data_IF_815857442749
#
_entry.id   IF_815857442749
#
_cell.length_a   1.000
_cell.length_b   1.000
_cell.length_c   1.000
_cell.angle_alpha   90.00
_cell.angle_beta   90.00
_cell.angle_gamma   90.00
#
_symmetry.space_group_name_H-M   'P 1'
#
loop_
_entity.id
_entity.type
_entity.pdbx_description
1 polymer ?
#
# COMPACT_ATOMS: atom_id res chain seq x y z
N UNK A 1 -82.23 -8.27 -18.60
CA UNK A 1 -82.03 -7.06 -17.37
C UNK A 1 -80.66 -7.70 -16.84
N UNK A 2 -79.30 -6.76 -17.21
CA UNK A 2 -78.99 -6.09 -17.82
C UNK A 2 -77.72 -5.88 -18.65
N UNK A 3 -77.03 -5.99 -19.51
CA UNK A 3 -75.58 -5.93 -19.98
C UNK A 3 -75.05 -4.72 -19.25
N UNK A 4 -73.55 -4.74 -18.83
CA UNK A 4 -72.45 -4.32 -18.73
C UNK A 4 -71.52 -4.18 -19.77
N UNK A 5 -71.53 -3.78 -20.38
CA UNK A 5 -70.06 -3.33 -21.55
C UNK A 5 -69.17 -2.47 -20.72
N UNK A 6 -68.29 -3.08 -20.84
CA UNK A 6 -67.03 -1.88 -20.25
C UNK A 6 -65.77 -2.35 -21.21
N UNK A 7 -65.39 -1.38 -22.52
CA UNK A 7 -64.27 -1.17 -22.81
C UNK A 7 -63.56 -0.44 -22.25
N UNK A 8 -62.11 -0.45 -21.86
CA UNK A 8 -60.91 -0.01 -21.18
C UNK A 8 -59.97 -0.35 -22.33
N UNK A 9 -59.26 0.83 -23.00
CA UNK A 9 -58.48 1.15 -23.68
C UNK A 9 -57.01 0.71 -23.44
N UNK A 10 -56.32 -0.27 -24.16
CA UNK A 10 -54.94 -0.84 -24.49
C UNK A 10 -53.70 0.35 -24.72
N UNK A 11 -53.53 1.24 -23.60
CA UNK A 11 -52.01 1.85 -23.46
C UNK A 11 -50.84 0.83 -23.59
N UNK A 12 -50.59 0.96 -25.11
CA UNK A 12 -49.19 -0.23 -24.89
C UNK A 12 -47.78 0.65 -24.77
N UNK A 13 -47.26 1.02 -23.85
CA UNK A 13 -45.79 1.14 -23.13
C UNK A 13 -45.24 0.64 -23.31
N UNK A 14 -43.97 0.48 -24.25
CA UNK A 14 -42.78 -0.24 -24.85
C UNK A 14 -41.97 0.49 -23.29
N UNK A 15 -42.04 -0.47 -22.26
CA UNK A 15 -40.92 -0.59 -21.73
C UNK A 15 -39.61 -1.05 -22.25
N UNK A 16 -38.88 -0.91 -23.01
CA UNK A 16 -37.82 -1.33 -23.06
C UNK A 16 -36.73 -1.26 -21.81
N UNK A 17 -37.32 -2.60 -21.11
CA UNK A 17 -35.69 -2.55 -19.95
C UNK A 17 -34.76 -2.74 -20.61
N UNK A 18 -33.94 -2.11 -20.43
CA UNK A 18 -32.24 -2.32 -20.67
C UNK A 18 -32.14 -3.86 -20.28
N UNK A 19 -32.01 -4.87 -20.85
CA UNK A 19 -31.35 -5.83 -20.70
C UNK A 19 -29.70 -5.80 -20.59
N UNK A 20 -29.19 -4.67 -19.82
CA UNK A 20 -27.52 -5.28 -19.89
C UNK A 20 -27.61 -6.39 -18.89
N UNK A 21 -27.08 -6.72 -19.43
CA UNK A 21 -26.49 -8.23 -19.59
C UNK A 21 -24.94 -7.83 -19.18
N UNK A 22 -24.83 -7.36 -17.70
CA UNK A 22 -23.72 -7.19 -16.78
C UNK A 22 -23.26 -8.74 -16.49
N UNK A 23 -22.31 -8.70 -16.81
CA UNK A 23 -21.37 -10.21 -16.57
C UNK A 23 -21.51 -10.07 -14.74
N UNK A 24 -22.35 -10.85 -14.12
CA UNK A 24 -22.43 -10.95 -13.19
C UNK A 24 -20.99 -11.99 -12.72
N UNK A 25 -19.89 -11.00 -12.43
CA UNK A 25 -18.97 -11.77 -12.74
C UNK A 25 -18.48 -11.47 -10.97
N UNK A 26 -18.41 -12.28 -10.09
CA UNK A 26 -18.72 -12.79 -8.67
C UNK A 26 -17.11 -12.36 -8.17
N UNK A 27 -17.11 -10.72 -7.54
CA UNK A 27 -16.02 -10.48 -7.32
C UNK A 27 -15.55 -11.27 -5.62
N UNK A 28 -14.01 -11.45 -6.13
CA UNK A 28 -13.62 -12.14 -5.28
C UNK A 28 -12.38 -11.46 -4.44
N UNK A 29 -12.43 -12.00 -3.41
CA UNK A 29 -11.12 -11.29 -2.28
C UNK A 29 -12.11 -10.28 -1.68
N UNK A 30 -11.38 -8.69 -2.51
CA UNK A 30 -12.10 -7.49 -2.07
C UNK A 30 -12.52 -6.84 -2.93
N UNK A 31 -13.00 -5.35 -2.81
CA UNK A 31 -13.18 -4.17 -4.09
C UNK A 31 -13.35 -2.75 -2.62
N UNK A 32 -12.88 -1.83 -4.04
CA UNK A 32 -12.96 -0.31 -2.87
C UNK A 32 -14.44 0.32 -3.48
N UNK A 33 -15.02 0.51 -2.75
CA UNK A 33 -16.58 1.46 -2.49
C UNK A 33 -16.34 2.76 -2.27
N UNK A 34 -16.30 3.73 -2.76
CA UNK A 34 -16.32 5.26 -2.11
C UNK A 34 -14.60 4.62 -0.89
N UNK A 35 -14.86 5.60 0.26
CA UNK A 35 -13.69 5.29 0.95
C UNK A 35 -13.60 4.07 1.54
N UNK A 36 -14.41 3.00 1.30
CA UNK A 36 -14.62 1.87 2.25
C UNK A 36 -13.57 0.79 0.71
N UNK A 37 -13.20 0.12 1.98
CA UNK A 37 -12.38 -1.36 1.68
C UNK A 37 -13.49 -2.63 1.96
N UNK A 38 -13.95 -3.18 0.47
CA UNK A 38 -14.76 -4.24 1.21
C UNK A 38 -14.87 -5.27 0.41
N UNK A 39 -13.88 -6.26 1.73
CA UNK A 39 -13.58 -8.13 1.87
C UNK A 39 -14.98 -8.34 1.06
N UNK A 40 -14.88 -9.34 0.17
CA UNK A 40 -16.09 -10.43 -0.33
C UNK A 40 -15.49 -11.62 0.13
N UNK A 41 -15.97 -12.17 1.14
CA UNK A 41 -15.94 -14.25 1.20
C UNK A 41 -17.18 -14.67 -0.01
N UNK A 42 -16.96 -15.50 -1.18
CA UNK A 42 -17.85 -16.82 -1.04
C UNK A 42 -17.56 -17.97 -1.09
N UNK A 43 -18.38 -18.91 -0.11
CA UNK A 43 -17.99 -20.39 0.05
C UNK A 43 -17.60 -20.87 -1.13
N UNK A 44 -18.38 -20.94 -2.61
CA UNK A 44 -18.29 -21.63 -3.83
C UNK A 44 -17.18 -21.29 -4.54
N UNK A 45 -16.24 -20.13 -3.91
CA UNK A 45 -14.92 -19.75 -4.76
C UNK A 45 -13.57 -20.70 -4.31
N UNK A 46 -13.82 -21.17 -3.03
CA UNK A 46 -12.89 -21.99 -2.25
C UNK A 46 -13.07 -23.89 -2.62
N UNK A 47 -12.14 -24.38 -2.81
CA UNK A 47 -12.34 -25.68 -2.33
C UNK A 47 -11.74 -26.39 -1.44
N UNK A 48 -10.94 -26.16 -0.94
CA UNK A 48 -9.91 -26.52 0.56
C UNK A 48 -9.82 -26.09 1.53
N UNK A 49 -9.79 -26.04 2.39
CA UNK A 49 -9.63 -25.37 3.36
C UNK A 49 -8.42 -26.31 4.64
N UNK A 50 -7.45 -25.61 5.00
CA UNK A 50 -6.25 -26.07 5.51
C UNK A 50 -6.21 -25.86 7.08
N UNK A 51 -5.10 -26.15 7.84
CA UNK A 51 -5.19 -25.73 9.62
C UNK A 51 -3.36 -25.52 8.92
N UNK A 52 -3.46 -23.74 9.24
CA UNK A 52 -2.14 -23.38 9.36
C UNK A 52 -1.17 -23.81 7.87
N UNK A 53 0.32 -23.12 8.27
CA UNK A 53 1.03 -23.23 6.94
C UNK A 53 1.47 -24.70 6.42
N UNK A 54 1.10 -25.68 7.78
CA UNK A 54 1.83 -27.00 7.23
C UNK A 54 0.67 -27.73 7.14
N UNK A 55 -0.57 -27.71 7.52
CA UNK A 55 -1.66 -28.74 7.62
C UNK A 55 -2.11 -29.30 6.10
N UNK A 56 -2.92 -30.46 6.05
CA UNK A 56 -3.48 -31.43 5.22
C UNK A 56 -4.76 -30.61 4.97
N UNK A 57 -4.46 -30.33 3.05
CA UNK A 57 -5.91 -29.63 2.84
C UNK A 57 -7.28 -30.41 2.69
N UNK A 58 -8.11 -29.98 3.19
CA UNK A 58 -9.43 -30.93 3.50
C UNK A 58 -10.23 -30.64 2.40
N UNK A 59 -11.60 -31.29 2.04
CA UNK A 59 -12.24 -30.68 1.23
C UNK A 59 -13.23 -29.96 1.84
N UNK A 60 -13.84 -28.55 1.29
CA UNK A 60 -14.55 -26.91 1.47
C UNK A 60 -16.00 -27.60 1.61
N UNK A 61 -16.51 -28.37 0.54
CA UNK A 61 -18.06 -28.72 0.53
C UNK A 61 -18.68 -29.65 1.78
N UNK A 62 -17.66 -29.93 2.79
CA UNK A 62 -18.11 -30.91 4.02
C UNK A 62 -17.97 -29.86 5.06
N UNK A 63 -17.67 -28.55 5.05
CA UNK A 63 -17.32 -27.51 6.11
C UNK A 63 -18.45 -26.99 6.66
N UNK A 64 -18.50 -26.46 7.61
CA UNK A 64 -19.50 -25.98 8.14
C UNK A 64 -19.09 -24.65 8.63
N UNK A 65 -19.59 -23.27 8.33
CA UNK A 65 -18.98 -22.04 8.41
C UNK A 65 -20.00 -21.22 9.34
N UNK A 66 -19.03 -21.43 10.52
CA UNK A 66 -19.59 -20.78 12.19
C UNK A 66 -19.29 -19.32 11.83
N UNK A 67 -18.14 -18.92 11.00
CA UNK A 67 -17.45 -17.78 10.66
C UNK A 67 -16.37 -17.32 10.04
N UNK A 68 -16.43 -16.31 9.29
CA UNK A 68 -15.29 -16.00 8.36
C UNK A 68 -14.74 -14.89 8.85
N UNK A 69 -13.61 -14.31 9.37
CA UNK A 69 -12.24 -13.64 9.74
C UNK A 69 -11.22 -12.91 8.12
N UNK A 70 -11.12 -12.00 8.02
CA UNK A 70 -10.27 -11.43 7.67
C UNK A 70 -9.16 -11.16 8.29
N UNK A 71 -7.66 -11.98 7.99
CA UNK A 71 -6.62 -11.87 8.79
C UNK A 71 -5.75 -11.46 7.96
N UNK A 72 -4.86 -10.25 8.41
CA UNK A 72 -3.52 -10.38 7.47
C UNK A 72 -2.61 -9.09 8.39
N UNK A 73 -1.91 -8.73 7.37
CA UNK A 73 -1.00 -7.69 8.28
C UNK A 73 -0.99 -6.67 9.20
N UNK A 74 -2.18 -5.82 8.17
CA UNK A 74 -3.12 -4.62 8.86
C UNK A 74 -3.76 -4.47 9.78
N UNK A 75 -4.32 -6.25 10.59
CA UNK A 75 -4.58 -7.09 11.58
C UNK A 75 -3.75 -7.49 12.68
N UNK A 76 -2.22 -7.77 12.42
CA UNK A 76 -1.80 -8.64 12.99
C UNK A 76 -1.61 -10.35 12.70
N UNK A 77 -2.10 -10.53 11.60
CA UNK A 77 -2.69 -11.71 11.31
C UNK A 77 -3.34 -12.90 12.14
N UNK A 78 -4.43 -11.43 12.87
CA UNK A 78 -5.47 -11.93 13.67
C UNK A 78 -6.37 -12.65 13.18
N UNK A 79 -6.86 -14.31 13.98
CA UNK A 79 -8.29 -14.95 13.65
C UNK A 79 -9.51 -14.74 13.69
N UNK A 80 -9.67 -13.55 15.01
CA UNK A 80 -10.09 -13.77 15.96
C UNK A 80 -11.31 -12.35 15.79
N UNK A 81 -10.76 -10.99 15.25
CA UNK A 81 -10.75 -9.90 15.49
C UNK A 81 -11.80 -8.99 14.09
N UNK A 82 -11.59 -9.20 13.40
CA UNK A 82 -12.04 -9.08 11.67
C UNK A 82 -13.23 -9.93 11.02
N UNK A 83 -14.37 -10.20 12.01
CA UNK A 83 -15.27 -11.10 11.48
C UNK A 83 -16.32 -10.37 10.35
N UNK A 84 -16.13 -10.79 9.10
CA UNK A 84 -17.15 -10.92 8.22
C UNK A 84 -18.71 -10.89 8.33
N UNK A 85 -19.85 -10.17 8.38
CA UNK A 85 -20.80 -10.19 7.96
C UNK A 85 -21.48 -11.31 7.36
N UNK A 86 -22.48 -12.34 7.56
CA UNK A 86 -22.88 -13.40 6.42
C UNK A 86 -24.13 -12.38 5.95
N UNK A 87 -24.11 -12.52 4.68
CA UNK A 87 -24.90 -11.38 3.88
C UNK A 87 -26.13 -12.62 3.11
N UNK A 88 -26.01 -13.69 2.85
CA UNK A 88 -26.88 -14.75 2.34
C UNK A 88 -25.99 -16.40 2.97
N UNK A 89 -26.54 -17.02 2.49
CA UNK A 89 -26.13 -18.41 2.81
C UNK A 89 -24.77 -18.98 2.29
N UNK A 90 -23.84 -18.03 0.96
CA UNK A 90 -22.87 -17.91 0.41
C UNK A 90 -21.82 -16.74 0.40
N UNK A 91 -22.46 -16.12 0.95
CA UNK A 91 -21.59 -14.54 0.74
C UNK A 91 -21.60 -14.14 2.23
N UNK A 92 -20.19 -13.72 2.63
CA UNK A 92 -19.64 -13.17 3.85
C UNK A 92 -18.94 -11.45 3.10
N UNK A 93 -18.98 -9.92 3.86
CA UNK A 93 -18.46 -9.22 3.42
C UNK A 93 -18.41 -8.25 4.33
N UNK A 94 -17.07 -7.95 4.70
CA UNK A 94 -16.72 -7.02 5.40
C UNK A 94 -16.27 -5.30 5.13
N UNK A 95 -16.41 -4.42 5.62
CA UNK A 95 -16.52 -3.47 5.57
C UNK A 95 -15.50 -2.94 6.44
N UNK A 96 -14.68 -1.94 5.91
CA UNK A 96 -13.42 -0.97 6.47
C UNK A 96 -13.19 0.26 5.95
N UNK A 97 -13.36 1.75 6.77
CA UNK A 97 -12.77 2.67 6.00
C UNK A 97 -11.22 2.36 5.69
N UNK A 98 -10.89 3.31 4.84
CA UNK A 98 -9.44 3.33 3.84
C UNK A 98 -8.90 3.73 5.00
N UNK A 99 -9.59 4.93 6.61
CA UNK A 99 -8.56 5.26 7.54
C UNK A 99 -8.07 4.26 8.38
N UNK A 100 -9.03 3.19 8.45
CA UNK A 100 -8.70 2.18 9.70
C UNK A 100 -7.34 1.68 8.92
N UNK A 101 -6.64 1.41 8.03
CA UNK A 101 -5.25 1.06 8.05
C UNK A 101 -4.28 2.13 7.77
N UNK A 102 -3.45 2.25 8.80
CA UNK A 102 -2.43 2.74 9.22
C UNK A 102 -1.11 2.42 8.20
N UNK A 103 -1.33 1.34 7.83
CA UNK A 103 -0.01 0.55 7.07
C UNK A 103 0.28 1.43 5.45
N UNK A 104 1.32 1.41 4.97
CA UNK A 104 1.36 1.59 3.42
C UNK A 104 0.77 0.05 2.11
N UNK A 105 -0.12 0.59 2.09
CA UNK A 105 -0.98 -0.76 1.20
C UNK A 105 0.41 -1.87 0.37
N UNK A 106 0.62 -2.70 1.48
CA UNK A 106 1.30 -3.94 1.53
C UNK A 106 0.37 -5.13 2.12
N UNK A 107 -0.83 -5.12 2.16
CA UNK A 107 -1.72 -6.28 2.63
C UNK A 107 -1.50 -7.37 2.42
N UNK A 108 -0.62 -8.47 2.75
CA UNK A 108 -1.21 -9.76 2.81
C UNK A 108 -2.61 -10.44 3.24
N UNK A 109 -2.95 -10.89 2.92
CA UNK A 109 -4.76 -10.90 3.86
C UNK A 109 -5.10 -12.60 3.59
N UNK A 110 -5.37 -13.14 4.41
CA UNK A 110 -6.04 -14.95 4.24
C UNK A 110 -7.85 -14.45 4.68
N UNK A 111 -8.69 -15.14 3.84
CA UNK A 111 -9.81 -15.77 4.84
C UNK A 111 -9.83 -17.06 5.64
N UNK A 112 -10.02 -16.46 6.85
CA UNK A 112 -10.10 -18.06 8.17
C UNK A 112 -11.31 -17.95 8.92
N UNK A 113 -11.75 -19.59 8.52
CA UNK A 113 -12.91 -20.30 8.84
C UNK A 113 -12.68 -20.62 10.12
N UNK A 114 -14.19 -20.15 10.78
CA UNK A 114 -14.21 -21.10 12.18
C UNK A 114 -12.40 -20.51 13.17
N UNK A 115 -12.48 -19.27 12.83
CA UNK A 115 -11.10 -19.04 13.39
C UNK A 115 -9.71 -20.01 13.40
N UNK A 116 -10.21 -20.81 12.54
CA UNK A 116 -8.95 -21.87 12.48
C UNK A 116 -8.45 -22.20 11.45
N UNK A 117 -9.65 -22.06 10.46
CA UNK A 117 -9.09 -22.99 9.16
C UNK A 117 -8.72 -22.13 7.81
N UNK A 118 -7.49 -22.43 7.07
CA UNK A 118 -7.64 -21.31 6.44
C UNK A 118 -8.26 -21.84 4.99
N UNK A 119 -8.92 -20.74 4.18
CA UNK A 119 -9.83 -20.70 3.22
C UNK A 119 -8.71 -20.81 2.06
N UNK A 120 -8.27 -21.85 1.13
CA UNK A 120 -7.27 -22.11 0.41
C UNK A 120 -7.54 -21.88 -0.87
N UNK A 121 -6.78 -20.75 -1.59
CA UNK A 121 -7.39 -20.01 -2.78
C UNK A 121 -7.24 -21.24 -4.03
N UNK A 122 -7.31 -20.65 -4.81
CA UNK A 122 -7.71 -21.85 -6.40
C UNK A 122 -6.32 -22.06 -6.68
N UNK A 123 -5.45 -22.62 -7.35
CA UNK A 123 -4.59 -22.72 -7.85
C UNK A 123 -4.53 -21.93 -9.43
N UNK A 124 -6.10 -21.54 -10.01
CA UNK A 124 -6.46 -20.12 -11.11
C UNK A 124 -6.58 -18.85 -10.54
N UNK A 125 -7.38 -18.90 -9.29
CA UNK A 125 -7.61 -17.42 -7.98
C UNK A 125 -6.64 -17.57 -7.26
N UNK A 126 -4.83 -17.71 -7.20
CA UNK A 126 -4.13 -17.71 -6.44
C UNK A 126 -4.72 -16.43 -5.59
N UNK A 127 -4.45 -15.95 -4.05
CA UNK A 127 -4.05 -14.43 -3.65
C UNK A 127 -2.76 -13.97 -3.81
N UNK A 128 -2.05 -14.49 -5.38
CA UNK A 128 -0.75 -14.73 -5.63
C UNK A 128 -0.66 -14.11 -7.38
N UNK A 129 0.43 -12.99 -7.57
CA UNK A 129 -0.21 -12.18 -8.90
C UNK A 129 0.35 -12.61 -10.43
N UNK A 130 -1.00 -12.33 -11.43
CA UNK A 130 -1.01 -11.84 -12.85
C UNK A 130 0.39 -12.29 -13.69
N UNK A 131 1.00 -12.99 -13.91
CA UNK A 131 1.89 -12.66 -14.95
C UNK A 131 1.38 -13.01 -15.93
N UNK A 132 2.22 -12.65 -17.07
CA UNK A 132 1.94 -12.99 -18.48
C UNK A 132 3.60 -13.23 -19.52
N UNK A 133 3.22 -13.77 -20.49
CA UNK A 133 4.75 -14.47 -21.16
C UNK A 133 4.25 -14.83 -22.37
N UNK A 134 4.69 -13.93 -23.35
CA UNK A 134 4.35 -14.09 -25.07
C UNK A 134 3.22 -14.13 -25.27
N UNK A 135 2.32 -13.44 -24.98
CA UNK A 135 1.05 -13.03 -25.19
C UNK A 135 -0.06 -14.21 -24.86
N UNK A 136 0.40 -14.69 -23.68
CA UNK A 136 -0.90 -15.82 -23.13
C UNK A 136 -0.90 -15.18 -21.72
N UNK A 137 -2.11 -15.53 -21.40
CA UNK A 137 -2.76 -14.84 -19.80
C UNK A 137 -1.81 -15.83 -18.98
N UNK A 138 -1.26 -15.73 -17.89
CA UNK A 138 -0.94 -16.73 -17.07
C UNK A 138 -1.71 -16.47 -15.88
N UNK A 139 -2.81 -17.66 -15.46
CA UNK A 139 -4.03 -16.97 -14.30
C UNK A 139 -2.92 -16.92 -12.98
N UNK A 140 -3.23 -15.69 -12.45
CA UNK A 140 -2.93 -15.83 -10.80
C UNK A 140 -3.52 -13.87 -10.54
N UNK A 141 -3.90 -14.46 -9.17
CA UNK A 141 -4.44 -12.57 -9.06
C UNK A 141 -3.68 -12.02 -7.25
N UNK A 142 -2.75 -11.20 -7.58
CA UNK A 142 -2.33 -10.51 -6.84
C UNK A 142 -2.79 -9.12 -7.26
N UNK A 143 -2.68 -8.31 -6.36
CA UNK A 143 -2.49 -6.87 -6.37
C UNK A 143 -0.83 -6.97 -6.29
N UNK A 144 -0.80 -6.24 -7.44
CA UNK A 144 1.28 -5.57 -6.70
C UNK A 144 0.99 -4.29 -6.60
N UNK A 145 0.96 -4.05 -5.25
CA UNK A 145 0.46 -2.74 -4.35
C UNK A 145 2.19 -2.41 -4.75
N UNK A 146 2.56 -1.49 -6.12
CA UNK A 146 3.37 -0.67 -6.16
C UNK A 146 3.16 0.59 -4.85
N UNK A 147 4.77 0.09 -4.35
CA UNK A 147 5.09 1.44 -3.04
C UNK A 147 5.36 2.93 -3.22
N UNK A 148 4.08 3.10 -4.26
CA UNK A 148 4.28 4.62 -4.31
C UNK A 148 4.80 4.92 -5.96
N UNK A 149 5.71 3.84 -6.37
CA UNK A 149 6.46 3.83 -7.23
C UNK A 149 5.76 3.84 -9.05
N UNK A 150 5.86 4.75 -9.63
CA UNK A 150 5.43 4.66 -11.34
C UNK A 150 6.45 5.44 -12.08
N UNK A 151 6.38 5.36 -13.28
CA UNK A 151 7.20 6.15 -14.30
C UNK A 151 6.66 7.59 -14.71
N UNK A 152 7.09 8.79 -14.27
CA UNK A 152 6.60 9.74 -14.31
C UNK A 152 7.69 10.75 -15.16
N UNK A 153 7.14 11.81 -16.31
CA UNK A 153 8.70 12.46 -16.67
C UNK A 153 8.95 13.47 -15.66
N UNK A 154 8.18 13.95 -15.11
CA UNK A 154 8.39 14.77 -13.80
C UNK A 154 8.88 14.64 -12.29
N UNK A 155 9.13 12.70 -12.48
CA UNK A 155 9.37 12.53 -11.14
C UNK A 155 10.50 12.78 -10.28
N UNK A 156 10.63 12.69 -9.17
CA UNK A 156 11.43 12.98 -8.22
C UNK A 156 13.14 12.22 -8.66
N UNK A 157 12.97 11.03 -8.88
CA UNK A 157 14.28 9.95 -9.48
C UNK A 157 14.24 9.66 -10.18
N UNK A 158 15.59 9.34 -10.95
CA UNK A 158 16.16 9.81 -12.33
C UNK A 158 17.00 8.44 -12.01
N UNK A 159 17.08 7.02 -12.60
CA UNK A 159 17.59 6.37 -12.54
C UNK A 159 18.59 6.36 -13.68
N UNK A 160 19.32 5.80 -14.18
CA UNK A 160 20.61 6.98 -15.67
C UNK A 160 21.91 4.90 -15.60
N UNK A 161 21.81 4.40 -16.13
CA UNK A 161 22.81 3.28 -16.63
C UNK A 161 23.50 3.98 -17.46
N UNK A 162 24.84 4.23 -17.62
CA UNK A 162 25.67 5.14 -18.33
C UNK A 162 26.58 3.49 -19.26
N UNK A 163 26.41 3.84 -20.92
CA UNK A 163 27.32 2.93 -21.61
C UNK A 163 26.42 1.35 -21.84
N UNK A 164 26.46 0.63 -22.47
CA UNK A 164 25.56 -0.72 -22.24
C UNK A 164 24.63 -0.02 -24.05
N UNK A 165 25.39 0.47 -24.84
CA UNK A 165 24.34 1.17 -26.12
C UNK A 165 24.35 -0.11 -26.69
N UNK A 166 24.55 -0.90 -26.95
CA UNK A 166 24.45 -2.85 -27.64
C UNK A 166 23.77 -3.35 -27.37
N UNK A 167 23.23 -3.06 -25.42
CA UNK A 167 22.18 -3.85 -25.02
C UNK A 167 20.55 -3.80 -25.99
N UNK A 168 19.81 -4.68 -25.50
CA UNK A 168 18.62 -4.58 -26.63
C UNK A 168 17.53 -4.49 -25.25
N UNK A 169 17.65 -4.44 -24.07
CA UNK A 169 16.59 -4.31 -22.74
C UNK A 169 17.54 -4.03 -21.86
N UNK A 170 17.15 -3.24 -20.97
CA UNK A 170 17.71 -2.75 -19.67
C UNK A 170 16.29 -3.05 -19.06
N UNK A 171 16.29 -2.98 -17.64
CA UNK A 171 15.22 -2.96 -16.65
C UNK A 171 15.67 -2.64 -15.68
N UNK A 172 14.79 -1.42 -14.86
CA UNK A 172 14.87 -0.90 -13.30
C UNK A 172 14.34 -2.14 -12.15
N UNK A 173 14.87 -2.83 -11.50
CA UNK A 173 14.30 -3.24 -10.29
C UNK A 173 14.57 -3.43 -9.29
N UNK A 174 13.74 -3.53 -8.15
CA UNK A 174 14.02 -3.26 -6.67
C UNK A 174 12.95 -3.16 -5.62
N UNK A 175 13.31 -2.74 -5.07
CA UNK A 175 12.02 -3.07 -3.39
C UNK A 175 11.25 -2.07 -3.76
N UNK A 176 11.14 -0.95 -4.73
CA UNK A 176 9.98 -0.23 -4.98
C UNK A 176 8.58 -0.59 -6.05
N UNK A 177 9.27 -2.22 -7.02
CA UNK A 177 8.68 -2.39 -7.35
C UNK A 177 8.35 -4.32 -7.55
N UNK A 178 9.14 -4.39 -6.07
CA UNK A 178 9.10 -6.08 -5.38
C UNK A 178 10.11 -6.58 -6.46
N UNK A 179 10.97 -6.23 -7.05
CA UNK A 179 11.93 -6.94 -7.77
C UNK A 179 11.62 -7.26 -8.75
N UNK A 180 10.93 -6.74 -9.54
CA UNK A 180 9.99 -7.30 -10.81
C UNK A 180 10.57 -6.98 -12.05
N UNK A 181 10.92 -7.75 -12.76
CA UNK A 181 11.94 -7.99 -13.94
C UNK A 181 11.08 -7.34 -15.06
N UNK A 182 10.39 -6.62 -14.93
CA UNK A 182 9.50 -6.88 -16.50
C UNK A 182 8.82 -5.25 -16.85
N UNK A 183 8.57 -4.38 -15.86
CA UNK A 183 7.47 -3.20 -15.51
C UNK A 183 8.38 -2.44 -15.55
N UNK A 184 9.61 -2.05 -15.35
CA UNK A 184 10.36 -0.50 -15.65
C UNK A 184 11.31 -0.72 -16.28
N UNK A 185 11.08 -1.23 -18.02
CA UNK A 185 11.96 -1.14 -19.15
C UNK A 185 12.38 0.56 -18.98
N UNK A 186 13.80 1.24 -19.07
CA UNK A 186 14.52 1.82 -19.37
C UNK A 186 14.26 2.23 -20.53
N UNK A 187 14.67 3.48 -21.30
CA UNK A 187 14.18 3.81 -22.00
C UNK A 187 16.08 4.20 -22.33
N UNK A 188 16.10 3.91 -24.16
CA UNK A 188 17.75 4.28 -24.81
C UNK A 188 17.77 5.79 -24.86
N UNK A 189 19.25 6.52 -24.81
CA UNK A 189 19.22 7.43 -24.40
C UNK A 189 20.75 7.64 -25.49
N UNK A 190 21.73 8.73 -25.82
CA UNK A 190 22.79 9.07 -26.28
C UNK A 190 23.75 7.97 -25.64
N UNK A 191 23.74 8.02 -24.56
CA UNK A 191 25.25 7.82 -24.13
C UNK A 191 24.42 6.41 -22.86
N UNK A 192 23.66 5.66 -23.15
CA UNK A 192 23.05 4.42 -22.05
C UNK A 192 21.39 4.46 -22.25
N UNK A 193 20.94 4.36 -20.84
CA UNK A 193 19.54 3.80 -20.65
C UNK A 193 19.44 4.54 -19.41
N UNK A 194 17.99 5.19 -19.24
CA UNK A 194 17.29 5.71 -18.91
C UNK A 194 15.85 5.46 -18.06
N UNK A 195 15.29 5.71 -16.71
CA UNK A 195 14.13 5.84 -16.74
C UNK A 195 14.11 7.22 -15.16
N UNK A 196 12.60 7.83 -15.52
CA UNK A 196 12.59 8.68 -14.14
C UNK A 196 11.01 8.16 -13.53
N UNK A 197 11.24 7.79 -12.28
CA UNK A 197 10.16 7.36 -11.08
C UNK A 197 9.75 8.53 -10.35
N UNK A 198 8.42 8.40 -10.37
CA UNK A 198 7.97 9.20 -8.72
C UNK A 198 8.30 8.22 -7.89
N UNK A 199 8.67 8.46 -7.08
CA UNK A 199 8.74 7.46 -5.60
C UNK A 199 8.55 8.61 -4.43
N UNK A 200 7.61 7.79 -3.28
CA UNK A 200 7.57 8.58 -2.42
C UNK A 200 9.04 8.46 -1.53
N UNK A 201 9.27 9.29 -0.27
CA UNK A 201 10.56 8.98 0.39
C UNK A 201 10.42 7.93 1.09
N UNK A 202 11.59 7.21 1.11
CA UNK A 202 11.59 5.92 1.61
C UNK A 202 13.11 5.44 1.64
N UNK A 203 13.59 4.37 2.16
CA UNK A 203 14.97 3.61 1.40
C UNK A 203 14.41 2.77 0.52
N UNK A 204 15.16 2.83 -0.58
CA UNK A 204 15.07 1.66 -1.60
C UNK A 204 16.03 0.80 -1.96
N UNK A 205 16.34 -0.34 -1.97
CA UNK A 205 16.96 -1.22 -3.01
C UNK A 205 16.65 -1.46 -4.44
N UNK A 206 17.68 -1.77 -5.25
CA UNK A 206 17.65 -1.55 -6.33
C UNK A 206 19.01 -2.22 -7.38
N UNK A 207 18.35 -2.60 -8.45
CA UNK A 207 19.18 -3.82 -9.46
C UNK A 207 18.93 -3.18 -10.81
N UNK A 208 19.85 -2.91 -11.86
CA UNK A 208 19.58 -3.13 -13.12
C UNK A 208 19.52 -4.60 -13.80
N UNK A 209 18.80 -4.76 -14.94
CA UNK A 209 18.90 -6.05 -15.80
C UNK A 209 19.68 -5.87 -16.95
N UNK A 210 20.51 -6.31 -17.27
CA UNK A 210 21.04 -5.91 -18.88
C UNK A 210 21.03 -7.05 -19.68
N UNK A 211 20.10 -7.24 -21.06
CA UNK A 211 19.95 -8.45 -21.42
C UNK A 211 19.75 -9.67 -20.56
N UNK A 212 18.91 -9.62 -19.39
CA UNK A 212 18.86 -11.11 -18.43
C UNK A 212 19.87 -11.05 -17.77
N UNK A 213 20.84 -10.06 -17.26
CA UNK A 213 22.08 -10.21 -16.73
C UNK A 213 21.13 -9.21 -15.44
N UNK A 214 21.58 -9.45 -13.99
CA UNK A 214 21.72 -9.04 -13.14
C UNK A 214 22.89 -8.13 -13.01
N UNK A 215 22.51 -6.80 -12.36
CA UNK A 215 24.02 -5.72 -12.04
C UNK A 215 23.76 -5.08 -11.36
N UNK A 216 24.30 -4.24 -10.45
CA UNK A 216 24.23 -2.79 -9.50
C UNK A 216 24.63 -1.70 -10.30
N UNK A 217 24.19 -0.78 -9.94
CA UNK A 217 24.61 0.40 -10.82
C UNK A 217 25.82 0.82 -10.61
N UNK A 218 26.75 0.52 -11.23
CA UNK A 218 27.94 0.82 -11.27
C UNK A 218 28.67 2.50 -10.77
N UNK A 219 27.46 3.46 -11.21
CA UNK A 219 27.60 4.64 -10.65
C UNK A 219 27.32 5.07 -9.24
N UNK A 220 26.37 3.97 -8.33
CA UNK A 220 25.91 4.59 -6.95
C UNK A 220 27.04 3.51 -6.42
N UNK A 221 27.93 4.63 -5.43
CA UNK A 221 28.60 4.00 -4.49
C UNK A 221 27.92 3.35 -3.17
N UNK A 222 26.54 3.90 -2.99
CA UNK A 222 26.32 3.26 -1.74
C UNK A 222 25.30 2.02 -2.58
N UNK A 223 25.52 1.41 -1.33
CA UNK A 223 25.14 -0.02 -1.35
C UNK A 223 24.90 -1.00 -0.30
N UNK A 224 23.84 -2.27 -0.27
CA UNK A 224 23.60 -2.35 0.90
C UNK A 224 23.71 -4.20 0.89
N UNK A 225 24.51 -5.22 1.68
CA UNK A 225 24.69 -6.69 1.04
C UNK A 225 23.03 -7.21 1.13
N UNK A 226 22.69 -7.89 0.55
CA UNK A 226 21.70 -8.53 0.12
C UNK A 226 22.00 -10.10 0.89
N UNK A 227 20.87 -10.81 1.16
CA UNK A 227 20.72 -11.87 1.57
C UNK A 227 21.42 -13.36 0.60
N UNK A 228 21.95 -13.02 -0.24
CA UNK A 228 23.72 -13.83 -1.02
C UNK A 228 24.75 -13.62 -1.18
N UNK A 229 24.56 -12.59 0.10
CA UNK A 229 25.76 -11.91 0.12
C UNK A 229 26.74 -11.17 -1.06
N UNK A 230 25.91 -10.97 -2.30
CA UNK A 230 26.31 -9.87 -2.82
C UNK A 230 25.49 -8.31 -2.43
N UNK A 231 25.61 -7.33 -3.28
CA UNK A 231 25.07 -6.13 -3.10
C UNK A 231 23.75 -5.52 -3.75
N UNK A 232 23.20 -4.97 -3.22
CA UNK A 232 22.04 -3.72 -4.16
C UNK A 232 22.80 -2.72 -4.18
N UNK A 233 22.03 -1.85 -4.90
CA UNK A 233 22.17 -0.08 -4.89
C UNK A 233 21.59 0.26 -3.87
N UNK A 234 21.58 1.21 -3.24
CA UNK A 234 20.60 2.12 -2.46
C UNK A 234 20.57 3.01 -2.96
N UNK A 235 19.20 3.16 -2.96
CA UNK A 235 18.91 5.15 -2.52
C UNK A 235 17.97 5.53 -1.46
N UNK A 236 18.22 6.70 -0.85
CA UNK A 236 17.12 7.29 0.01
C UNK A 236 16.17 8.14 -0.28
N UNK A 237 15.41 8.32 -0.84
CA UNK A 237 14.75 9.17 -1.29
C UNK A 237 13.92 10.46 0.04
N UNK A 238 14.36 12.10 -0.46
CA UNK A 238 13.64 12.54 0.97
C UNK A 238 12.36 13.50 0.30
N UNK A 239 12.24 14.00 1.42
CA UNK A 239 11.34 15.52 1.05
C UNK A 239 11.76 16.62 2.01
N UNK A 240 11.39 17.88 1.87
CA UNK A 240 11.10 18.70 2.66
C UNK A 240 9.98 18.39 3.21
N UNK A 241 10.59 18.94 4.44
CA UNK A 241 9.12 18.85 5.58
C UNK A 241 9.14 20.22 6.35
N UNK A 242 8.20 20.68 6.75
CA UNK A 242 7.90 22.42 7.31
C UNK A 242 7.25 22.09 8.42
N UNK A 243 7.79 21.95 10.00
CA UNK A 243 7.12 21.96 10.83
C UNK A 243 6.64 23.66 11.33
N UNK A 244 6.03 23.46 11.98
CA UNK A 244 5.09 25.01 12.20
C UNK A 244 4.31 24.79 13.42
N UNK A 245 4.69 25.92 14.55
CA UNK A 245 4.12 25.90 15.81
C UNK A 245 3.95 27.40 16.07
N UNK A 246 2.20 27.32 15.45
CA UNK A 246 1.20 28.45 15.72
C UNK A 246 0.78 28.94 17.01
N UNK A 247 1.25 28.07 17.66
CA UNK A 247 0.80 28.58 19.51
C UNK A 247 2.25 29.60 20.27
N UNK A 248 1.89 30.25 20.96
CA UNK A 248 3.39 30.88 21.41
C UNK A 248 3.93 32.42 21.35
N UNK A 249 3.04 32.95 20.53
CA UNK A 249 3.36 33.82 19.91
C UNK A 249 4.83 34.83 20.35
N UNK A 250 4.62 34.68 21.73
CA UNK A 250 5.58 35.96 22.58
C UNK A 250 6.54 34.99 23.16
N UNK A 251 6.82 33.90 22.34
CA UNK A 251 7.78 32.78 23.15
C UNK A 251 9.54 33.93 22.68
N UNK A 252 10.49 33.33 23.31
CA UNK A 252 12.05 34.22 22.84
C UNK A 252 12.74 33.11 22.18
N UNK A 253 12.25 31.65 22.29
CA UNK A 253 12.88 30.62 21.78
C UNK A 253 12.67 29.58 21.37
N UNK A 254 12.40 29.08 20.24
CA UNK A 254 11.16 27.92 19.54
C UNK A 254 12.58 26.99 19.19
N UNK A 255 13.06 25.72 19.44
CA UNK A 255 13.56 24.62 19.25
C UNK A 255 12.79 23.63 18.55
N UNK A 256 13.23 23.01 17.38
CA UNK A 256 12.32 21.64 16.92
C UNK A 256 13.44 20.47 17.47
N UNK A 257 13.01 19.63 18.05
CA UNK A 257 13.69 18.55 18.13
C UNK A 257 13.02 16.94 18.17
N UNK A 258 13.60 15.63 17.67
CA UNK A 258 12.87 15.12 17.05
C UNK A 258 13.96 13.60 17.36
N UNK A 259 13.52 12.49 16.66
CA UNK A 259 14.24 11.22 16.18
C UNK A 259 14.96 11.83 15.10
N UNK A 260 14.60 12.69 13.88
CA UNK A 260 15.30 13.01 12.72
C UNK A 260 16.80 13.95 13.46
N UNK A 261 16.86 13.92 14.36
CA UNK A 261 18.37 14.87 15.06
C UNK A 261 18.71 14.54 16.20
N UNK A 262 18.60 13.01 16.62
CA UNK A 262 19.20 12.28 18.03
C UNK A 262 18.44 13.29 18.94
N UNK A 263 17.43 13.99 19.09
CA UNK A 263 17.04 14.84 20.21
C UNK A 263 17.46 16.24 20.50
N UNK A 264 18.31 16.34 19.59
CA UNK A 264 19.51 17.59 19.48
C UNK A 264 18.76 18.91 20.37
N UNK A 265 19.02 19.74 21.40
CA UNK A 265 17.80 20.46 22.27
C UNK A 265 18.71 22.06 21.69
N UNK A 266 19.16 22.34 20.49
CA UNK A 266 20.17 23.13 20.55
C UNK A 266 19.97 23.36 18.85
N UNK A 267 20.21 22.33 17.87
CA UNK A 267 20.40 22.48 16.42
C UNK A 267 19.39 22.66 15.42
N UNK A 268 18.04 22.93 16.06
CA UNK A 268 16.72 22.97 14.99
C UNK A 268 16.33 24.60 15.75
N UNK A 269 17.17 25.49 15.98
CA UNK A 269 16.32 26.59 16.37
C UNK A 269 15.18 27.15 14.85
N UNK A 270 13.98 27.51 15.39
CA UNK A 270 13.15 27.63 14.54
C UNK A 270 13.18 29.08 14.00
N UNK A 271 12.36 29.80 13.05
CA UNK A 271 12.28 31.23 12.92
C UNK A 271 11.05 31.75 12.46
N UNK A 272 10.55 32.64 13.88
CA UNK A 272 9.08 33.31 13.31
C UNK A 272 8.83 33.97 12.59
N UNK A 273 7.80 33.58 11.25
CA UNK A 273 7.51 34.31 10.22
C UNK A 273 5.72 34.18 10.29
N UNK A 274 5.55 35.26 10.52
CA UNK A 274 4.37 35.76 10.08
C UNK A 274 3.06 35.12 12.06
N UNK A 275 4.00 35.76 12.83
CA UNK A 275 3.47 34.52 13.96
C UNK A 275 3.44 33.53 14.36
N UNK A 276 4.24 32.70 13.06
CA UNK A 276 4.21 31.04 13.45
C UNK A 276 5.48 30.71 13.56
N UNK A 277 5.82 30.22 14.79
CA UNK A 277 7.52 29.18 14.10
C UNK A 277 7.44 28.52 13.34
N UNK A 278 8.86 28.67 12.33
CA UNK A 278 8.93 27.64 11.28
C UNK A 278 9.99 27.10 11.25
N UNK A 279 10.07 25.71 10.92
CA UNK A 279 11.67 25.44 10.27
C UNK A 279 11.47 24.34 9.32
N UNK A 280 12.19 24.36 8.63
CA UNK A 280 12.41 23.24 7.34
C UNK A 280 13.92 22.17 7.36
N UNK A 281 12.98 21.08 7.28
CA UNK A 281 14.54 20.38 7.04
C UNK A 281 14.14 19.09 5.95
N UNK A 282 15.34 18.76 5.06
CA UNK A 282 14.88 17.51 4.34
C UNK A 282 15.27 16.07 5.29
N UNK A 283 13.89 15.40 5.24
CA UNK A 283 13.52 14.25 5.71
C UNK A 283 13.27 12.98 4.61
N UNK A 284 14.02 12.00 5.28
CA UNK A 284 13.49 10.70 4.88
C UNK A 284 12.27 9.91 5.32
N UNK A 285 11.59 8.89 4.51
CA UNK A 285 10.61 8.56 5.01
C UNK A 285 10.28 7.55 6.17
N UNK A 286 8.84 7.73 6.45
CA UNK A 286 8.96 6.87 7.86
C UNK A 286 8.46 7.77 8.86
N UNK A 287 8.12 6.94 9.73
CA UNK A 287 7.51 7.73 10.83
C UNK A 287 8.65 8.43 12.08
N UNK A 288 8.39 9.91 12.37
CA UNK A 288 9.50 10.61 12.84
C UNK A 288 8.26 11.23 14.42
N UNK A 289 8.75 11.29 15.71
CA UNK A 289 8.62 11.34 16.89
C UNK A 289 9.30 12.97 17.04
N UNK A 290 8.77 13.98 17.28
CA UNK A 290 9.16 15.17 17.55
C UNK A 290 8.55 15.54 18.85
N UNK A 291 9.28 16.79 19.19
CA UNK A 291 8.97 18.21 19.92
C UNK A 291 9.61 19.10 20.32
N UNK A 292 8.61 20.13 20.85
CA UNK A 292 9.24 21.58 20.57
C UNK A 292 9.73 21.95 22.04
N UNK A 293 10.72 22.31 21.97
CA UNK A 293 11.76 23.26 23.33
C UNK A 293 10.95 24.57 23.01
N UNK A 294 10.14 25.53 24.22
CA UNK A 294 9.47 26.68 23.73
C UNK A 294 9.92 27.23 25.37
N UNK A 295 11.03 27.78 25.40
CA UNK A 295 11.70 28.87 26.38
C UNK A 295 12.00 27.74 27.49
N UNK A 296 13.29 26.85 27.02
CA UNK A 296 13.40 26.01 27.89
C UNK A 296 12.41 24.87 28.48
N UNK A 297 11.04 24.52 27.87
CA UNK A 297 10.39 23.63 28.27
C UNK A 297 9.93 23.14 26.92
N UNK A 298 9.41 21.29 27.12
CA UNK A 298 9.26 20.89 26.41
C UNK A 298 7.66 20.41 26.20
N UNK A 299 7.54 20.50 24.42
CA UNK A 299 5.93 20.53 24.33
C UNK A 299 5.78 20.14 23.10
N UNK A 300 4.60 19.13 23.28
CA UNK A 300 4.36 18.11 22.13
C UNK A 300 3.22 19.53 20.96
N UNK A 301 3.39 19.31 20.36
CA UNK A 301 2.70 19.83 18.84
C UNK A 301 1.35 20.23 19.51
N UNK A 302 1.00 20.73 19.74
CA UNK A 302 -0.58 21.68 19.86
C UNK A 302 -1.82 21.15 18.93
N UNK A 303 -1.23 21.61 17.46
CA UNK A 303 -1.88 21.41 15.98
C UNK A 303 -2.03 19.92 15.59
N UNK A 304 -1.01 19.43 16.14
CA UNK A 304 -1.19 17.97 15.54
C UNK A 304 -1.61 16.50 16.74
N UNK A 305 -2.70 16.33 16.29
CA UNK A 305 -3.77 15.01 17.27
C UNK A 305 -2.91 13.96 16.93
N UNK A 306 -1.99 13.35 15.92
CA UNK A 306 -1.02 12.39 16.14
C UNK A 306 -0.02 12.41 17.22
N UNK A 307 -0.18 11.50 18.19
CA UNK A 307 1.30 11.52 19.37
C UNK A 307 1.31 9.68 20.05
N UNK A 308 2.12 9.56 20.24
CA UNK A 308 2.54 8.22 20.88
C UNK A 308 3.64 8.26 21.93
N UNK A 309 3.66 7.29 22.89
CA UNK A 309 4.77 7.13 23.99
C UNK A 309 5.68 6.51 23.40
N UNK A 310 6.66 7.18 23.93
CA UNK A 310 8.05 6.13 23.84
C UNK A 310 8.04 5.39 25.08
N UNK A 311 8.83 4.25 24.86
CA UNK A 311 9.48 2.66 25.82
C UNK A 311 10.00 3.31 27.35
N UNK A 312 9.79 4.98 27.52
CA UNK A 312 9.82 5.64 29.13
C UNK A 312 8.85 6.40 29.24
N UNK A 313 7.72 5.87 28.73
CA UNK A 313 6.23 6.87 28.93
C UNK A 313 6.28 8.21 29.12
N UNK A 314 6.98 8.91 28.05
CA UNK A 314 6.72 10.34 27.18
C UNK A 314 5.87 10.48 26.39
N UNK A 315 5.34 11.31 26.40
CA UNK A 315 3.92 11.36 25.04
C UNK A 315 5.24 12.43 23.86
N UNK A 316 5.29 11.55 22.52
CA UNK A 316 5.45 12.90 21.45
C UNK A 316 4.39 13.02 20.00
N UNK A 317 4.88 14.25 20.07
CA UNK A 317 4.25 14.26 18.77
C UNK A 317 4.65 13.79 17.35
N UNK A 318 4.19 13.13 16.62
CA UNK A 318 4.04 12.14 15.45
C UNK A 318 3.94 12.94 13.92
N UNK A 319 5.34 12.98 13.47
CA UNK A 319 5.29 13.43 11.93
C UNK A 319 5.45 12.19 10.80
N UNK A 320 4.50 11.58 10.10
CA UNK A 320 4.56 10.79 8.74
C UNK A 320 5.50 11.49 7.95
N UNK A 321 6.47 10.99 7.39
CA UNK A 321 6.71 11.81 6.05
C UNK A 321 6.54 10.42 4.86
N UNK A 322 5.84 11.38 4.09
CA UNK A 322 4.92 10.34 3.05
C UNK A 322 5.36 10.82 1.85
#
# INVERSE_FOLDING_TARGET
MKTINTYLVFILIFFIGKHSFAQENTMKGYKIEGDEVVFTFNKNDYKKVSHDAFGIAEDFKDFDIENVVVSGNFNNWSKDKWYMKKIDNENYELRKKLTDFSDDFSWEFKFVINNNFWAEPSKKDPNIIQATKDGTHLNVYNLKMYTGAYPDKNGNVRFRLRGYENAKNVVLSGTFNRWNESIFKMYKITNGWEIILKLDPGNYEYKFIVDGKWMEDPSNPDKVTNEFGEYNSHINVQRRVTFKLNAFPDAKNVILTGSFNNWNETKYRMTKVNNTWTFSLVMSGGKHHYKFIVDNKWITDPDNSVREYDDQGNINSVCMVK
#
